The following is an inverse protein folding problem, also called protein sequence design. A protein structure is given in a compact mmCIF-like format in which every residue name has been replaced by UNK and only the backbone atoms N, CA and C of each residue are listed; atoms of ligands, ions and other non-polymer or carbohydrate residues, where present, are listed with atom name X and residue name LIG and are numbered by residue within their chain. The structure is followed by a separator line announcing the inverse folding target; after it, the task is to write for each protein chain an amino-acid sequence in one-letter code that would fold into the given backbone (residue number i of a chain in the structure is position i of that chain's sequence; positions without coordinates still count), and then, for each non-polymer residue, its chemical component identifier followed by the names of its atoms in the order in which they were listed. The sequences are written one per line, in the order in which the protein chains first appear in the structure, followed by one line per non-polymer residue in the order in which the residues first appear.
data_IF_539458254107
#
_entry.id   IF_539458254107
#
_cell.length_a   1.000
_cell.length_b   1.000
_cell.length_c   1.000
_cell.angle_alpha   90.00
_cell.angle_beta   90.00
_cell.angle_gamma   90.00
#
_symmetry.space_group_name_H-M   'P 1'
#
loop_
_entity.id
_entity.type
_entity.pdbx_description
1 polymer ?
#
# COMPACT_ATOMS: atom_id res chain seq x y z
N UNK A 1 10.72 -7.46 -5.77
CA UNK A 1 11.91 -6.64 -4.60
C UNK A 1 12.83 -7.42 -3.85
N UNK A 2 12.64 -8.71 -3.50
CA UNK A 2 13.37 -9.27 -3.19
C UNK A 2 15.06 -9.41 -3.38
N UNK A 3 14.89 -9.81 -4.82
CA UNK A 3 16.35 -9.31 -5.62
C UNK A 3 17.10 -8.09 -5.57
N UNK A 4 16.19 -6.97 -5.81
CA UNK A 4 16.91 -5.53 -5.39
C UNK A 4 17.55 -5.58 -3.97
N UNK A 5 16.54 -5.81 -3.45
CA UNK A 5 17.47 -5.45 -1.90
C UNK A 5 18.53 -6.34 -1.50
N UNK A 6 18.40 -7.59 -2.25
CA UNK A 6 19.63 -8.57 -2.09
C UNK A 6 21.36 -7.86 -2.68
N UNK A 7 20.81 -7.35 -3.68
CA UNK A 7 21.56 -6.23 -4.59
C UNK A 7 21.89 -4.95 -3.94
N UNK A 8 21.35 -4.54 -3.09
CA UNK A 8 21.55 -2.71 -2.50
C UNK A 8 22.10 -3.29 -1.35
N UNK A 9 22.11 -4.72 -0.21
CA UNK A 9 22.27 -4.85 1.47
C UNK A 9 23.49 -4.60 1.50
N UNK A 10 24.22 -4.37 0.68
CA UNK A 10 26.23 -4.15 0.47
C UNK A 10 26.26 -2.60 0.63
N UNK A 11 25.49 -1.71 -0.08
CA UNK A 11 25.70 -0.18 0.27
C UNK A 11 24.77 -0.03 1.32
N UNK A 12 23.95 -0.77 2.26
CA UNK A 12 23.23 -0.22 3.33
C UNK A 12 21.93 0.58 2.91
N UNK A 13 21.32 -0.05 1.97
CA UNK A 13 20.13 0.51 1.29
C UNK A 13 18.75 -0.35 1.34
N UNK A 14 18.09 -0.13 2.07
CA UNK A 14 16.41 -1.52 1.78
C UNK A 14 15.46 -0.90 0.90
N UNK A 15 15.14 -1.86 0.39
CA UNK A 15 14.42 -2.06 -0.73
C UNK A 15 13.06 -2.82 -0.55
N UNK A 16 11.65 -2.23 -0.43
CA UNK A 16 10.80 -2.49 -0.32
C UNK A 16 9.20 -2.18 -1.20
N UNK A 17 8.46 -3.31 -1.02
CA UNK A 17 7.41 -2.35 -1.89
C UNK A 17 5.99 -2.34 -1.04
N UNK A 18 5.17 -1.14 -1.49
CA UNK A 18 3.71 -1.29 -1.22
C UNK A 18 2.94 -1.68 -2.34
N UNK A 19 1.84 -2.67 -2.01
CA UNK A 19 0.89 -3.04 -2.39
C UNK A 19 -0.60 -2.25 -2.32
N UNK A 20 -1.10 -1.74 -2.62
CA UNK A 20 -2.28 -0.73 -2.47
C UNK A 20 -3.42 -1.57 -3.76
N UNK A 21 -5.10 -1.06 -2.83
CA UNK A 21 -5.70 -1.51 -3.42
C UNK A 21 -6.68 -0.31 -4.21
N UNK A 22 -7.69 0.07 -4.25
CA UNK A 22 -8.57 1.25 -4.39
C UNK A 22 -8.42 2.13 -3.91
N UNK A 23 -7.62 3.41 -4.44
CA UNK A 23 -7.81 4.63 -3.98
C UNK A 23 -7.27 6.18 -4.38
N UNK A 24 -8.37 6.80 -3.46
CA UNK A 24 -9.25 8.15 -3.90
C UNK A 24 -7.75 8.91 -5.06
N UNK A 25 -8.01 8.82 -5.99
CA UNK A 25 -7.23 9.44 -6.94
C UNK A 25 -7.91 10.22 -8.45
N UNK A 26 -7.29 11.17 -9.09
CA UNK A 26 -8.15 11.85 -10.37
C UNK A 26 -8.59 10.44 -11.12
N UNK A 27 -7.68 9.27 -11.18
CA UNK A 27 -7.90 8.46 -11.97
C UNK A 27 -8.87 7.39 -11.76
N UNK A 28 -9.28 7.68 -10.00
CA UNK A 28 -10.31 6.61 -10.10
C UNK A 28 -12.14 7.19 -9.75
N UNK A 29 -11.58 8.65 -9.91
CA UNK A 29 -12.97 9.99 -9.48
C UNK A 29 -14.17 9.12 -9.98
N UNK A 30 -14.45 8.52 -11.30
CA UNK A 30 -15.88 8.06 -11.82
C UNK A 30 -16.27 6.83 -11.23
N UNK A 31 -15.23 6.20 -10.91
CA UNK A 31 -15.40 4.54 -9.57
C UNK A 31 -16.22 5.02 -8.21
N UNK A 32 -15.73 6.17 -7.69
CA UNK A 32 -15.73 6.44 -6.11
C UNK A 32 -17.21 6.81 -6.65
N UNK A 33 -17.82 7.83 -7.55
CA UNK A 33 -18.81 8.37 -7.84
C UNK A 33 -20.11 7.45 -8.29
N UNK A 34 -19.57 6.12 -8.55
CA UNK A 34 -20.54 5.07 -8.38
C UNK A 34 -21.24 4.30 -6.83
N UNK A 35 -22.12 4.92 -6.87
CA UNK A 35 -22.82 4.44 -5.76
C UNK A 35 -22.68 2.68 -5.47
N UNK A 36 -23.28 2.27 -6.56
CA UNK A 36 -23.49 0.55 -6.71
C UNK A 36 -22.00 0.50 -6.43
N UNK A 37 -21.53 0.60 -7.52
CA UNK A 37 -20.00 0.23 -7.35
C UNK A 37 -19.29 0.08 -6.46
N UNK A 38 -19.59 1.05 -5.63
CA UNK A 38 -18.95 1.48 -4.13
C UNK A 38 -19.18 0.59 -2.98
N UNK A 39 -20.90 0.48 -3.25
CA UNK A 39 -21.27 -0.82 -2.28
C UNK A 39 -20.54 -1.79 -1.90
N UNK A 40 -20.71 -2.39 -3.43
CA UNK A 40 -20.35 -3.63 -4.06
C UNK A 40 -18.82 -4.13 -3.27
N UNK A 41 -18.11 -2.99 -3.57
CA UNK A 41 -16.73 -2.82 -3.57
C UNK A 41 -16.32 -2.90 -2.04
N UNK A 42 -16.66 -1.90 -1.45
CA UNK A 42 -16.38 -2.18 0.04
C UNK A 42 -16.87 -3.18 0.73
N UNK A 43 -18.11 -3.88 0.08
CA UNK A 43 -18.43 -5.09 1.05
C UNK A 43 -17.09 -6.09 1.34
N UNK A 44 -15.97 -6.10 0.17
CA UNK A 44 -14.62 -6.82 0.63
C UNK A 44 -13.95 -6.30 1.65
N UNK A 45 -13.84 -5.05 1.84
CA UNK A 45 -13.17 -4.13 2.54
C UNK A 45 -12.97 -4.70 4.08
N UNK A 46 -12.16 -4.54 4.94
CA UNK A 46 -12.36 -4.91 6.31
C UNK A 46 -12.70 -3.10 7.05
N UNK A 47 -11.61 -2.46 6.21
CA UNK A 47 -11.66 -0.59 6.87
C UNK A 47 -12.34 0.02 5.28
N UNK A 48 -14.43 0.04 5.46
CA UNK A 48 -14.59 0.24 4.61
C UNK A 48 -14.83 1.51 4.29
N UNK A 49 -13.78 2.03 3.18
CA UNK A 49 -13.51 3.42 2.67
C UNK A 49 -12.73 3.19 1.69
N UNK A 50 -12.41 3.96 0.77
CA UNK A 50 -11.17 4.17 -0.54
C UNK A 50 -10.22 4.45 0.50
N UNK A 51 -9.13 4.18 0.52
CA UNK A 51 -8.12 4.27 0.21
C UNK A 51 -7.20 6.15 -0.21
N UNK A 52 -6.48 6.62 0.91
CA UNK A 52 -6.51 8.50 0.89
C UNK A 52 -4.90 7.80 0.35
N UNK A 53 -4.44 9.20 -0.51
CA UNK A 53 -3.06 9.24 -0.83
C UNK A 53 -1.94 9.34 0.75
N UNK A 54 -2.91 9.70 1.92
CA UNK A 54 -2.03 9.84 3.34
C UNK A 54 -1.69 8.07 3.78
N UNK A 55 -2.86 7.73 3.11
CA UNK A 55 -2.56 6.35 3.62
C UNK A 55 -1.49 5.76 3.54
N UNK A 56 -1.28 5.69 1.72
CA UNK A 56 0.21 5.14 1.53
C UNK A 56 1.33 5.90 1.33
N UNK A 57 1.01 7.26 1.49
CA UNK A 57 2.77 8.47 2.07
C UNK A 57 2.80 8.14 3.25
N UNK A 58 1.58 7.38 4.46
CA UNK A 58 2.21 7.72 5.90
C UNK A 58 3.55 6.12 5.72
N UNK A 59 2.84 5.30 5.01
CA UNK A 59 3.35 3.85 4.94
C UNK A 59 5.28 3.93 4.38
N UNK A 60 5.25 5.14 2.84
CA UNK A 60 6.30 5.42 2.50
C UNK A 60 7.39 6.12 3.36
N UNK A 61 6.60 6.82 4.28
CA UNK A 61 7.16 7.76 4.89
C UNK A 61 8.25 6.78 5.77
N UNK A 62 7.17 5.87 6.66
CA UNK A 62 7.87 5.15 7.98
C UNK A 62 8.65 3.96 7.20
N UNK A 63 9.02 3.50 5.79
CA UNK A 63 10.00 2.92 5.07
C UNK A 63 11.02 3.76 4.59
N UNK A 64 11.24 4.89 4.35
CA UNK A 64 12.17 5.92 3.89
C UNK A 64 12.81 6.90 5.47
N UNK A 65 12.23 6.16 6.32
CA UNK A 65 12.93 6.57 7.84
C UNK A 65 13.52 5.47 8.47
N UNK A 66 14.51 5.76 9.32
CA UNK A 66 15.24 5.03 10.26
C UNK A 66 14.71 3.96 10.79
N UNK A 67 13.27 4.25 10.89
CA UNK A 67 12.89 3.45 12.15
C UNK A 67 12.38 2.32 11.25
N UNK A 68 12.56 1.83 10.20
CA UNK A 68 12.30 0.81 9.05
C UNK A 68 14.00 0.06 8.87
N UNK A 69 14.57 0.71 9.42
CA UNK A 69 16.75 0.11 9.24
C UNK A 69 16.65 -1.04 8.93
N UNK A 70 15.71 -1.97 9.71
CA UNK A 70 15.76 -3.66 9.42
C UNK A 70 14.98 -4.16 9.11
N UNK A 71 13.99 -3.93 7.66
CA UNK A 71 12.96 -4.16 6.80
C UNK A 71 14.00 -3.80 5.44
N UNK A 72 13.79 -4.87 4.87
CA UNK A 72 13.93 -4.88 3.02
C UNK A 72 13.84 -6.43 2.74
N UNK A 73 13.57 -6.14 1.03
CA UNK A 73 13.22 -7.42 0.30
C UNK A 73 11.21 -7.45 0.88
N UNK A 74 10.55 -6.50 1.53
CA UNK A 74 9.23 -7.14 2.12
C UNK A 74 8.46 -6.65 0.70
N UNK A 75 7.03 -6.58 0.93
CA UNK A 75 5.82 -6.47 0.48
C UNK A 75 4.82 -5.99 1.28
N UNK A 76 4.41 -4.79 1.64
CA UNK A 76 3.59 -4.19 2.72
C UNK A 76 1.93 -3.92 2.09
N UNK A 77 0.70 -4.85 2.19
CA UNK A 77 0.14 -4.27 2.05
C UNK A 77 -0.87 -3.31 2.71
N UNK A 78 -1.49 -2.04 1.81
CA UNK A 78 -1.92 -0.80 2.17
C UNK A 78 -3.45 -0.74 1.34
N UNK A 79 -3.86 -1.76 2.22
CA UNK A 79 -5.43 -2.02 0.93
C UNK A 79 -6.49 -2.40 2.03
N UNK A 80 -6.63 -1.22 2.99
CA UNK A 80 -7.62 -1.40 3.90
C UNK A 80 -8.80 -2.72 4.61
N UNK A 81 -7.52 -4.16 3.93
CA UNK A 81 -8.03 -5.38 4.72
C UNK A 81 -8.50 -6.57 3.41
N UNK A 82 -8.37 -5.34 2.09
CA UNK A 82 -8.81 -6.04 1.01
C UNK A 82 -8.76 -7.59 0.50
N UNK A 83 -7.45 -7.89 0.68
CA UNK A 83 -6.90 -9.00 1.17
C UNK A 83 -6.05 -9.58 2.36
N UNK A 84 -6.02 -10.49 2.77
CA UNK A 84 -5.49 -10.82 4.33
C UNK A 84 -4.35 -11.77 3.86
N UNK A 85 -3.06 -10.83 4.03
CA UNK A 85 -1.43 -11.75 3.98
C UNK A 85 -1.80 -12.76 4.89
N UNK A 86 -1.30 -13.93 4.68
CA UNK A 86 -0.66 -14.76 5.99
C UNK A 86 0.67 -14.77 6.01
#
# INVERSE_FOLDING_TARGET
MRGVARNMARHQITANNIAISLTETPATQSWLADEQRMKATMSKYIVRRPGRPNDIANMALFLASNASEWISGQTYPVNGGFTLAL
#
